data_IF_138304145647
#
_entry.id   IF_138304145647
#
_cell.length_a   1.000
_cell.length_b   1.000
_cell.length_c   1.000
_cell.angle_alpha   90.00
_cell.angle_beta   90.00
_cell.angle_gamma   90.00
#
_symmetry.space_group_name_H-M   'P 1'
#
loop_
_entity.id
_entity.type
_entity.pdbx_description
1 polymer ?
#
# COMPACT_ATOMS: atom_id res chain seq x y z
N UNK A 1 27.65 8.99 -24.32
CA UNK A 1 26.03 8.79 -24.16
C UNK A 1 25.69 9.61 -22.32
N UNK A 2 25.74 10.17 -21.97
CA UNK A 2 25.19 10.08 -20.36
C UNK A 2 24.24 9.48 -20.40
N UNK A 3 24.16 8.43 -19.17
CA UNK A 3 23.17 7.75 -18.73
C UNK A 3 22.30 8.79 -17.64
N UNK A 4 20.98 9.28 -18.33
CA UNK A 4 20.41 10.05 -17.17
C UNK A 4 19.65 9.16 -16.21
N UNK A 5 19.87 9.44 -14.63
CA UNK A 5 19.02 9.04 -13.64
C UNK A 5 18.00 8.86 -14.26
N UNK A 6 17.58 7.07 -14.14
CA UNK A 6 16.10 6.73 -14.30
C UNK A 6 15.01 7.51 -13.33
N UNK A 7 14.57 8.57 -13.26
CA UNK A 7 13.92 9.05 -12.16
C UNK A 7 12.86 8.24 -11.56
N UNK A 8 13.11 7.70 -10.68
CA UNK A 8 12.39 7.12 -9.58
C UNK A 8 10.55 7.52 -9.96
N UNK A 9 9.54 6.56 -10.96
CA UNK A 9 8.18 7.05 -11.35
C UNK A 9 7.43 5.79 -10.47
N UNK A 10 6.93 6.52 -9.28
CA UNK A 10 5.83 6.41 -8.49
C UNK A 10 5.06 5.43 -9.16
N UNK A 11 4.46 4.06 -9.22
CA UNK A 11 3.66 3.22 -10.05
C UNK A 11 2.66 3.36 -9.16
N UNK A 12 1.40 3.45 -9.94
CA UNK A 12 0.10 3.43 -9.45
C UNK A 12 -0.12 2.14 -8.35
N UNK A 13 0.56 0.77 -8.89
CA UNK A 13 -0.09 -0.70 -8.44
C UNK A 13 0.66 -0.26 -6.71
N UNK A 14 1.71 0.60 -6.61
CA UNK A 14 2.41 0.73 -5.14
C UNK A 14 1.51 1.28 -4.32
N UNK A 15 0.63 2.07 -4.93
CA UNK A 15 -0.59 2.82 -3.92
C UNK A 15 -1.17 2.28 -3.72
N UNK A 16 -1.81 0.76 -4.87
CA UNK A 16 -2.94 -0.31 -4.73
C UNK A 16 -2.83 -0.94 -3.66
N UNK A 17 -1.70 -1.75 -3.41
CA UNK A 17 -0.44 -2.25 -2.13
C UNK A 17 -1.00 -1.38 -0.95
N UNK A 18 -0.31 -0.06 -1.14
CA UNK A 18 -0.81 0.61 0.48
C UNK A 18 -2.18 0.75 0.82
N UNK A 19 -3.36 0.76 0.05
CA UNK A 19 -4.75 0.77 0.03
C UNK A 19 -5.26 -0.51 0.38
N UNK A 20 -4.63 -1.39 0.33
CA UNK A 20 -4.93 -3.14 0.70
C UNK A 20 -4.62 -3.12 1.92
N UNK A 21 -3.15 -3.10 2.37
CA UNK A 21 -3.09 -3.28 3.34
C UNK A 21 -3.70 -2.46 4.79
N UNK A 22 -3.73 -1.22 4.15
CA UNK A 22 -4.71 -0.66 5.12
C UNK A 22 -6.12 -1.04 5.52
N UNK A 23 -6.48 -1.55 4.36
CA UNK A 23 -7.97 -2.32 4.40
C UNK A 23 -7.70 -3.48 5.42
N UNK A 24 -6.86 -4.34 5.17
CA UNK A 24 -6.89 -5.23 6.16
C UNK A 24 -6.48 -5.20 7.44
N UNK A 25 -5.97 -4.17 7.94
CA UNK A 25 -5.34 -3.91 9.08
C UNK A 25 -6.88 -2.99 9.57
N UNK A 26 -7.49 -2.30 9.09
CA UNK A 26 -8.63 -1.78 9.45
C UNK A 26 -9.98 -2.83 9.91
N UNK A 27 -10.25 -3.82 8.80
CA UNK A 27 -10.94 -5.28 8.35
C UNK A 27 -10.88 -5.66 9.87
N UNK A 28 -9.38 -6.34 10.42
CA UNK A 28 -8.65 -7.11 11.42
C UNK A 28 -9.07 -6.49 12.47
N UNK A 29 -9.42 -4.92 12.62
CA UNK A 29 -9.59 -4.50 14.00
C UNK A 29 -10.69 -4.80 14.16
N UNK A 30 -11.65 -4.48 13.45
CA UNK A 30 -13.20 -4.56 13.46
C UNK A 30 -13.59 -5.89 13.95
N UNK A 31 -13.19 -7.01 12.97
CA UNK A 31 -13.02 -8.68 13.17
C UNK A 31 -12.51 -8.46 14.93
N UNK A 32 -11.37 -8.10 15.60
CA UNK A 32 -10.85 -8.45 16.81
C UNK A 32 -11.78 -7.54 17.54
N UNK A 33 -12.58 -6.19 17.45
CA UNK A 33 -12.98 -6.03 18.47
C UNK A 33 -15.08 -6.42 18.28
N UNK A 34 -15.22 -7.05 17.61
CA UNK A 34 -15.95 -7.98 17.59
C UNK A 34 -16.65 -9.15 18.19
N UNK A 35 -14.85 -9.68 18.74
CA UNK A 35 -14.95 -10.91 19.40
C UNK A 35 -14.23 -10.18 21.17
N UNK A 36 -14.16 -9.36 21.42
CA UNK A 36 -13.61 -8.36 22.60
C UNK A 36 -15.03 -8.14 23.18
#
# INVERSE_FOLDING_TARGET
MEEKPEKYEWKMRYTAVLIANAIYIIAFYFIMKSFA
#
